data_IF_032119554358
#
_entry.id   IF_032119554358
#
_cell.length_a   1.000
_cell.length_b   1.000
_cell.length_c   1.000
_cell.angle_alpha   90.00
_cell.angle_beta   90.00
_cell.angle_gamma   90.00
#
_symmetry.space_group_name_H-M   'P 1'
#
loop_
_entity.id
_entity.type
_entity.pdbx_description
1 polymer ?
#
# COMPACT_ATOMS: atom_id res chain seq x y z
N UNK A 1 16.04 -16.16 -25.70
CA UNK A 1 16.44 -15.41 -25.56
C UNK A 1 16.54 -15.12 -23.78
N UNK A 2 16.90 -15.53 -23.21
CA UNK A 2 16.37 -15.30 -22.01
C UNK A 2 17.46 -14.01 -21.45
N UNK A 3 16.87 -12.69 -21.38
CA UNK A 3 17.49 -11.59 -21.07
C UNK A 3 17.83 -11.33 -19.52
N UNK A 4 18.71 -12.04 -19.06
CA UNK A 4 19.60 -12.29 -17.59
C UNK A 4 19.79 -10.74 -17.22
N UNK A 5 18.90 -10.31 -16.76
CA UNK A 5 18.61 -8.96 -15.98
C UNK A 5 19.77 -9.29 -14.92
N UNK A 6 20.74 -8.02 -15.06
CA UNK A 6 22.03 -7.58 -14.06
C UNK A 6 21.37 -7.68 -12.47
N UNK A 7 21.95 -8.09 -11.59
CA UNK A 7 21.59 -8.43 -9.98
C UNK A 7 21.54 -7.04 -10.08
N UNK A 8 20.96 -5.87 -9.12
CA UNK A 8 21.25 -4.73 -8.89
C UNK A 8 21.93 -5.07 -7.26
N UNK A 9 23.07 -4.46 -7.24
CA UNK A 9 23.71 -4.56 -5.87
C UNK A 9 23.29 -3.56 -4.95
N UNK A 10 23.14 -4.33 -3.75
CA UNK A 10 22.51 -3.94 -2.40
C UNK A 10 23.65 -2.39 -2.34
N UNK A 11 23.00 -0.85 -2.06
CA UNK A 11 23.97 0.31 -1.83
C UNK A 11 24.37 0.03 -0.55
N UNK A 12 24.99 0.78 -0.28
CA UNK A 12 25.71 0.78 1.48
C UNK A 12 24.24 1.11 2.03
N UNK A 13 23.59 1.83 1.85
CA UNK A 13 22.42 2.55 3.06
C UNK A 13 21.29 0.87 2.66
N UNK A 14 21.37 0.78 2.27
CA UNK A 14 20.46 -0.82 2.34
C UNK A 14 20.98 -1.61 3.52
N UNK A 15 22.66 -1.87 2.95
CA UNK A 15 23.23 -2.70 3.98
C UNK A 15 22.88 -2.25 5.05
N UNK A 16 23.05 -1.20 5.71
CA UNK A 16 23.02 -0.76 7.06
C UNK A 16 21.84 -0.77 7.40
N UNK A 17 20.83 -0.58 6.66
CA UNK A 17 19.38 -0.51 7.18
C UNK A 17 19.17 -1.98 7.28
N UNK A 18 19.52 -3.50 6.51
CA UNK A 18 19.25 -4.68 6.80
C UNK A 18 20.03 -5.09 7.85
N UNK A 19 21.49 -4.37 8.56
CA UNK A 19 22.13 -4.64 9.95
C UNK A 19 20.57 -3.86 10.93
N UNK A 20 20.38 -2.76 10.86
CA UNK A 20 19.70 -2.14 11.75
C UNK A 20 18.07 -2.97 12.10
N UNK A 21 17.41 -3.10 10.95
CA UNK A 21 16.39 -4.62 11.39
C UNK A 21 16.80 -5.99 11.76
N UNK A 22 17.90 -6.10 11.92
CA UNK A 22 18.08 -7.39 12.17
C UNK A 22 19.02 -6.94 13.99
N UNK A 23 19.34 -5.99 14.21
CA UNK A 23 19.57 -5.08 15.42
C UNK A 23 18.40 -4.90 16.52
N UNK A 24 18.44 -6.32 17.76
CA UNK A 24 17.08 -5.88 18.94
C UNK A 24 17.26 -4.60 19.36
N UNK A 25 16.31 -4.11 19.13
CA UNK A 25 15.78 -2.63 20.03
C UNK A 25 16.37 -1.80 19.23
N UNK A 26 16.98 -1.74 18.34
CA UNK A 26 16.63 -0.68 17.10
C UNK A 26 15.41 -0.37 16.81
N UNK A 27 15.62 1.40 16.17
CA UNK A 27 14.45 1.74 15.95
C UNK A 27 13.36 0.81 14.57
N UNK A 28 14.36 0.35 13.64
CA UNK A 28 13.97 0.16 12.47
C UNK A 28 13.51 -1.57 12.93
N UNK A 29 13.86 -2.21 13.59
CA UNK A 29 14.04 -3.82 14.18
C UNK A 29 12.33 -3.51 15.08
N UNK A 30 12.25 -2.67 15.65
CA UNK A 30 10.95 -2.43 16.34
C UNK A 30 9.87 -1.88 15.77
N UNK A 31 10.26 -0.85 14.56
CA UNK A 31 9.23 -0.79 13.67
C UNK A 31 9.08 -1.72 12.83
N UNK A 32 9.84 -2.94 12.64
CA UNK A 32 9.24 -3.97 11.88
C UNK A 32 8.59 -4.99 12.92
N UNK A 33 8.82 -5.34 13.99
CA UNK A 33 8.17 -5.93 15.32
C UNK A 33 6.55 -5.18 14.90
N UNK A 34 6.08 -3.94 15.20
CA UNK A 34 5.26 -3.41 15.11
C UNK A 34 4.23 -3.92 14.12
N UNK A 35 4.99 -3.93 12.72
CA UNK A 35 4.24 -3.91 11.67
C UNK A 35 4.20 -5.80 11.12
N UNK A 36 4.59 -6.83 11.82
CA UNK A 36 4.53 -8.23 11.07
C UNK A 36 4.98 -8.93 12.17
N UNK A 37 4.44 -8.28 13.87
CA UNK A 37 3.98 -8.98 15.00
C UNK A 37 5.48 -10.05 15.61
N UNK A 38 6.86 -9.34 14.62
CA UNK A 38 7.96 -10.74 14.87
C UNK A 38 8.98 -9.69 14.84
N UNK A 39 9.96 -9.63 15.72
CA UNK A 39 11.49 -9.08 15.97
C UNK A 39 12.23 -10.00 15.03
N UNK A 40 13.32 -9.42 14.11
CA UNK A 40 14.32 -9.98 13.33
C UNK A 40 15.38 -10.11 14.85
N UNK A 41 16.06 -11.12 14.49
CA UNK A 41 17.46 -11.50 15.25
C UNK A 41 18.66 -11.04 14.16
N UNK A 42 19.74 -10.79 14.79
CA UNK A 42 20.76 -11.47 14.55
C UNK A 42 21.18 -12.70 13.84
N UNK A 43 20.65 -13.54 14.11
CA UNK A 43 20.70 -14.62 13.37
C UNK A 43 19.68 -14.60 11.88
N UNK A 44 19.22 -13.86 11.94
CA UNK A 44 18.39 -13.79 10.31
C UNK A 44 19.21 -13.28 9.78
N UNK A 45 18.98 -14.66 8.23
CA UNK A 45 19.69 -14.27 7.23
C UNK A 45 19.10 -13.35 6.62
N UNK A 46 20.09 -12.86 5.51
CA UNK A 46 20.09 -11.24 4.93
C UNK A 46 18.39 -11.87 4.09
N UNK A 47 18.39 -12.99 3.64
CA UNK A 47 17.09 -13.41 2.14
C UNK A 47 16.03 -13.76 3.24
N UNK A 48 16.06 -14.12 4.42
CA UNK A 48 14.81 -13.75 5.13
C UNK A 48 14.56 -12.18 5.78
N UNK A 49 14.92 -11.80 5.88
CA UNK A 49 14.93 -9.94 6.32
C UNK A 49 14.67 -9.43 5.04
N UNK A 50 15.07 -9.24 4.23
CA UNK A 50 14.98 -8.60 2.60
C UNK A 50 13.59 -9.61 2.21
N UNK A 51 12.85 -10.87 2.66
CA UNK A 51 11.53 -11.58 2.15
C UNK A 51 10.67 -10.76 3.49
N UNK A 52 11.24 -10.22 4.58
CA UNK A 52 10.06 -9.65 5.39
C UNK A 52 9.79 -7.97 4.58
N UNK A 53 10.83 -7.22 4.58
CA UNK A 53 10.53 -5.90 3.80
C UNK A 53 9.80 -5.97 2.24
N UNK A 54 9.91 -7.27 1.89
CA UNK A 54 8.60 -6.96 0.66
C UNK A 54 7.38 -7.53 1.09
N UNK A 55 7.36 -8.31 1.98
CA UNK A 55 6.15 -8.67 2.62
C UNK A 55 5.51 -6.88 3.66
N UNK A 56 6.56 -6.84 3.82
CA UNK A 56 5.76 -5.40 4.13
C UNK A 56 5.18 -4.42 3.62
N UNK A 57 6.30 -4.09 1.91
CA UNK A 57 6.00 -3.44 1.49
C UNK A 57 4.94 -3.61 0.58
N UNK A 58 4.60 -5.08 0.59
CA UNK A 58 3.53 -5.47 -0.43
C UNK A 58 1.98 -5.22 0.28
N UNK A 59 2.25 -5.34 1.77
CA UNK A 59 1.28 -4.97 2.29
C UNK A 59 0.59 -3.53 2.87
N UNK A 60 1.94 -2.56 2.68
CA UNK A 60 1.27 -1.37 2.00
C UNK A 60 1.08 -0.69 1.08
N UNK A 61 1.60 -1.54 -0.29
CA UNK A 61 1.23 -1.84 -1.41
C UNK A 61 -0.31 -1.62 -1.85
N UNK A 62 -0.47 -3.42 -1.22
CA UNK A 62 -2.40 -3.81 -0.95
C UNK A 62 -3.25 -2.81 -0.16
N UNK A 63 -2.72 -1.55 0.66
CA UNK A 63 -3.29 -0.71 1.23
C UNK A 63 -3.58 0.58 0.56
N UNK A 64 -2.64 1.29 -0.29
CA UNK A 64 -2.93 2.05 -0.95
C UNK A 64 -3.89 1.61 -2.39
N UNK A 65 -3.97 0.28 -2.83
CA UNK A 65 -5.03 -0.01 -4.11
C UNK A 65 -5.73 -0.29 -3.05
N UNK A 66 -6.43 -0.50 -2.41
CA UNK A 66 -7.83 -0.63 -1.81
C UNK A 66 -8.41 0.56 -1.12
N UNK A 67 -7.27 1.86 -0.37
CA UNK A 67 -8.04 3.14 -0.57
C UNK A 67 -8.11 3.91 -1.77
N UNK A 68 -7.56 3.41 -2.98
CA UNK A 68 -7.96 4.08 -4.14
C UNK A 68 -8.59 3.74 -4.79
N UNK A 69 -9.20 2.59 -5.12
CA UNK A 69 -10.05 2.02 -5.23
C UNK A 69 -11.52 1.96 -4.43
N UNK A 70 -11.53 2.38 -3.04
CA UNK A 70 -12.90 2.75 -2.73
C UNK A 70 -12.95 4.04 -3.13
N UNK A 71 -12.25 4.93 -2.96
CA UNK A 71 -11.93 6.61 -3.62
C UNK A 71 -12.65 6.88 -4.44
N UNK A 72 -12.34 5.66 -5.38
CA UNK A 72 -12.67 5.80 -6.85
C UNK A 72 -14.42 5.01 -6.71
N UNK A 73 -14.36 4.29 -6.18
CA UNK A 73 -16.03 3.82 -6.05
C UNK A 73 -16.80 4.70 -5.14
N UNK A 74 -16.47 5.72 -4.12
CA UNK A 74 -17.09 6.50 -3.64
C UNK A 74 -17.77 7.72 -4.71
N UNK A 75 -16.08 8.29 -5.72
CA UNK A 75 -16.36 9.51 -6.66
C UNK A 75 -17.45 8.87 -7.79
N UNK A 76 -17.59 7.44 -8.16
CA UNK A 76 -18.74 7.13 -8.75
C UNK A 76 -20.16 6.92 -8.34
N UNK A 77 -20.66 6.80 -7.07
CA UNK A 77 -21.64 6.81 -6.47
C UNK A 77 -22.15 8.38 -6.27
N UNK A 78 -21.15 9.37 -6.44
CA UNK A 78 -21.17 10.71 -6.09
C UNK A 78 -22.14 11.37 -7.49
N UNK A 79 -21.34 10.53 -8.36
CA UNK A 79 -21.80 10.93 -10.10
C UNK A 79 -22.69 10.45 -10.35
N UNK A 80 -23.31 9.39 -9.55
CA UNK A 80 -24.30 8.72 -10.01
C UNK A 80 -25.74 9.49 -9.11
N UNK A 81 -25.67 9.77 -8.16
CA UNK A 81 -26.31 10.39 -7.34
C UNK A 81 -26.93 12.24 -7.48
N UNK A 82 -25.80 12.45 -7.94
CA UNK A 82 -25.71 14.07 -8.81
C UNK A 82 -27.25 13.61 -10.12
N UNK A 83 -26.43 12.98 -10.73
CA UNK A 83 -27.51 12.82 -12.02
C UNK A 83 -29.08 12.53 -12.31
N UNK A 84 -29.00 11.63 -10.61
CA UNK A 84 -30.22 10.97 -10.33
C UNK A 84 -31.07 12.50 -9.83
N UNK A 85 -30.27 13.58 -9.16
CA UNK A 85 -31.04 14.06 -8.64
C UNK A 85 -31.25 15.32 -9.49
N UNK A 86 -30.22 15.32 -10.50
CA UNK A 86 -30.68 16.24 -12.29
C UNK A 86 -31.99 15.98 -12.27
N UNK A 87 -31.96 14.50 -13.00
CA UNK A 87 -33.26 13.76 -13.65
C UNK A 87 -34.56 14.36 -12.72
N UNK A 88 -34.63 14.42 -11.38
CA UNK A 88 -35.26 14.08 -10.87
C UNK A 88 -36.49 15.45 -10.34
N UNK A 89 -35.48 16.93 -10.66
CA UNK A 89 -35.40 18.18 -10.80
C UNK A 89 -35.40 18.37 -12.02
N UNK A 90 -35.71 18.05 -12.80
CA UNK A 90 -36.20 17.80 -14.41
C UNK A 90 -37.92 17.81 -14.78
N UNK A 91 -37.62 16.31 -13.88
CA UNK A 91 -39.25 15.81 -13.71
C UNK A 91 -40.16 16.48 -13.03
N UNK A 92 -39.90 16.84 -11.72
CA UNK A 92 -40.78 17.62 -11.31
C UNK A 92 -40.85 19.72 -11.76
N UNK A 93 -40.52 20.10 -12.34
CA UNK A 93 -40.43 21.28 -13.06
C UNK A 93 -41.20 21.12 -14.21
N UNK A 94 -41.46 19.81 -14.76
CA UNK A 94 -42.18 19.50 -15.71
C UNK A 94 -43.55 19.23 -15.49
N UNK A 95 -43.64 19.03 -14.42
CA UNK A 95 -44.95 18.59 -13.66
C UNK A 95 -45.65 20.10 -13.19
N UNK A 96 -44.95 21.06 -12.78
CA UNK A 96 -45.12 22.04 -12.07
C UNK A 96 -45.69 23.09 -13.36
N UNK A 97 -45.46 22.95 -14.78
CA UNK A 97 -45.85 23.54 -15.92
C UNK A 97 -47.26 23.38 -16.42
N UNK A 98 -47.83 22.21 -15.91
CA UNK A 98 -49.22 22.04 -16.57
C UNK A 98 -50.35 22.03 -15.12
#
# INVERSE_FOLDING_TARGET
MSVSRAPVPLTEQDREFLEAIRTPGSPENLAIQALEGQALGPETSTASALHTLVDVARKAVLVEVMTTGYAALAAAQDEEDSAFRRAARRRAAEVAVD
#
